data_IF_966146071344
#
_entry.id   IF_966146071344
#
_cell.length_a   1.000
_cell.length_b   1.000
_cell.length_c   1.000
_cell.angle_alpha   90.00
_cell.angle_beta   90.00
_cell.angle_gamma   90.00
#
_symmetry.space_group_name_H-M   'P 1'
#
loop_
_entity.id
_entity.type
_entity.pdbx_description
1 polymer ?
#
# COMPACT_ATOMS: atom_id res chain seq x y z
N UNK A 1 -3.35 8.05 13.30
CA UNK A 1 -4.28 6.77 13.18
C UNK A 1 -4.12 6.61 11.52
N UNK A 2 -3.74 5.21 11.66
CA UNK A 2 -3.05 4.68 10.56
C UNK A 2 -4.43 3.93 9.46
N UNK A 3 -4.72 4.01 8.79
CA UNK A 3 -5.89 3.07 7.64
C UNK A 3 -5.37 2.69 6.59
N UNK A 4 -5.80 1.43 6.21
CA UNK A 4 -5.62 0.60 5.52
C UNK A 4 -6.65 0.19 4.10
N UNK A 5 -5.73 0.21 2.90
CA UNK A 5 -7.04 0.07 1.65
C UNK A 5 -6.39 -1.26 0.83
N UNK A 6 -7.07 -1.77 0.34
CA UNK A 6 -6.54 -3.62 -0.05
C UNK A 6 -6.67 -3.35 -1.34
N UNK A 7 -5.39 -3.71 -2.55
CA UNK A 7 -5.98 -3.86 -3.69
C UNK A 7 -5.01 -4.90 -4.18
N UNK A 8 -5.04 -5.38 -5.41
CA UNK A 8 -4.40 -6.15 -5.94
C UNK A 8 -2.70 -6.01 -6.59
N UNK A 9 -1.90 -7.04 -6.34
CA UNK A 9 -0.67 -6.43 -6.94
C UNK A 9 -1.02 -7.10 -8.36
N UNK A 10 -0.98 -5.70 -9.43
CA UNK A 10 -0.56 -5.70 -10.90
C UNK A 10 0.50 -6.34 -11.58
N UNK A 11 1.71 -6.86 -11.15
CA UNK A 11 2.81 -6.89 -12.12
C UNK A 11 3.84 -7.09 -11.52
N UNK A 12 4.72 -8.38 -11.84
CA UNK A 12 6.09 -8.92 -10.69
C UNK A 12 6.51 -8.69 -12.48
N UNK A 13 7.88 -7.91 -12.45
CA UNK A 13 8.47 -8.33 -13.62
C UNK A 13 8.93 -9.73 -14.03
N UNK A 14 9.19 -10.44 -15.20
CA UNK A 14 9.73 -11.78 -15.27
C UNK A 14 11.04 -11.49 -15.50
N UNK A 15 11.23 -10.55 -16.17
CA UNK A 15 12.70 -9.90 -16.95
C UNK A 15 13.81 -9.17 -15.38
N UNK A 16 14.82 -9.16 -15.77
CA UNK A 16 16.08 -8.70 -15.43
C UNK A 16 16.16 -7.66 -13.76
N UNK A 17 16.35 -8.46 -13.16
CA UNK A 17 16.87 -8.28 -12.05
C UNK A 17 17.94 -7.29 -11.89
N UNK A 18 18.01 -5.94 -11.57
CA UNK A 18 18.83 -4.54 -11.17
C UNK A 18 19.65 -4.80 -9.96
N UNK A 19 21.01 -5.50 -9.50
CA UNK A 19 21.44 -5.70 -7.92
C UNK A 19 20.63 -6.38 -7.85
N UNK A 20 20.07 -7.56 -7.80
CA UNK A 20 19.47 -8.20 -7.10
C UNK A 20 17.89 -7.71 -6.47
N UNK A 21 17.51 -6.96 -7.61
CA UNK A 21 16.35 -6.00 -7.17
C UNK A 21 15.21 -6.70 -8.46
N UNK A 22 14.24 -6.67 -8.02
CA UNK A 22 13.25 -7.51 -8.92
C UNK A 22 12.16 -6.70 -9.03
N UNK A 23 11.72 -5.45 -10.15
CA UNK A 23 10.78 -5.00 -10.43
C UNK A 23 9.55 -5.04 -10.06
N UNK A 24 8.42 -4.27 -9.71
CA UNK A 24 7.40 -4.40 -8.92
C UNK A 24 6.37 -2.93 -9.68
N UNK A 25 4.97 -3.31 -9.96
CA UNK A 25 3.80 -2.60 -9.88
C UNK A 25 2.53 -3.25 -9.36
N UNK A 26 2.39 -1.90 -8.46
CA UNK A 26 1.14 -2.31 -8.02
C UNK A 26 -0.20 -1.47 -7.60
N UNK A 27 -1.05 -1.63 -7.65
CA UNK A 27 -2.25 -0.63 -7.59
C UNK A 27 -2.44 -0.56 -5.98
N UNK A 28 -2.18 0.56 -5.27
CA UNK A 28 -2.55 1.06 -4.31
C UNK A 28 -4.00 0.96 -3.71
N UNK A 29 -4.76 1.59 -4.55
CA UNK A 29 -6.04 1.54 -4.21
C UNK A 29 -6.93 2.15 -5.69
N UNK A 30 -8.13 1.98 -5.71
CA UNK A 30 -9.11 2.81 -6.66
C UNK A 30 -9.26 4.14 -6.15
N UNK A 31 -9.51 5.22 -7.42
CA UNK A 31 -10.47 6.12 -7.04
C UNK A 31 -11.25 6.78 -7.36
N UNK A 32 -12.36 7.37 -6.77
CA UNK A 32 -13.59 7.32 -7.17
C UNK A 32 -14.36 8.70 -7.58
N UNK A 33 -15.56 8.64 -8.24
CA UNK A 33 -15.61 10.21 -8.81
C UNK A 33 -16.42 10.84 -7.71
N UNK A 34 -17.69 10.11 -6.90
CA UNK A 34 -18.26 10.73 -5.92
C UNK A 34 -18.03 9.89 -4.58
N UNK A 35 -18.64 10.18 -3.73
CA UNK A 35 -18.73 9.80 -2.21
C UNK A 35 -19.73 8.36 -2.10
N UNK A 36 -20.38 7.73 -3.37
CA UNK A 36 -21.44 6.87 -3.05
C UNK A 36 -20.57 5.55 -3.10
N UNK A 37 -19.27 5.82 -3.67
CA UNK A 37 -18.50 4.83 -3.35
C UNK A 37 -17.40 4.66 -2.38
N UNK A 38 -17.15 3.79 -2.10
CA UNK A 38 -16.08 3.63 -1.16
C UNK A 38 -15.28 2.05 -1.10
N UNK A 39 -13.92 2.12 -0.52
CA UNK A 39 -13.57 0.73 -0.51
C UNK A 39 -13.83 0.39 0.95
N UNK A 40 -13.53 -1.33 0.79
CA UNK A 40 -13.70 -2.07 2.32
C UNK A 40 -13.61 -1.47 3.80
N UNK A 41 -12.86 -0.60 3.96
CA UNK A 41 -12.57 -0.18 4.93
C UNK A 41 -13.14 1.37 5.07
N UNK A 42 -14.65 1.86 4.34
CA UNK A 42 -15.16 2.96 4.29
C UNK A 42 -14.68 4.29 3.43
N UNK A 43 -13.42 4.08 3.11
CA UNK A 43 -12.59 5.31 2.47
C UNK A 43 -12.75 5.66 1.09
N UNK A 44 -13.29 6.69 1.01
CA UNK A 44 -13.78 6.97 -0.67
C UNK A 44 -12.61 8.28 -1.74
N UNK A 45 -11.48 7.50 -2.11
CA UNK A 45 -10.24 7.82 -2.55
C UNK A 45 -10.77 9.20 -3.86
N UNK A 46 -10.14 10.18 -3.63
CA UNK A 46 -10.69 12.11 -4.69
C UNK A 46 -9.39 12.11 -5.48
N UNK A 47 -9.01 12.22 -6.54
CA UNK A 47 -8.22 12.24 -7.21
C UNK A 47 -7.33 13.38 -7.09
N UNK A 48 -8.12 14.30 -6.58
CA UNK A 48 -7.50 15.78 -6.15
C UNK A 48 -6.34 15.86 -5.20
N UNK A 49 -7.02 14.79 -3.85
CA UNK A 49 -6.26 14.95 -2.14
C UNK A 49 -5.10 13.75 -3.23
N UNK A 50 -5.21 12.66 -3.56
CA UNK A 50 -4.87 11.46 -4.15
C UNK A 50 -3.17 12.30 -4.81
N UNK A 51 -3.56 13.60 -5.89
CA UNK A 51 -2.48 14.22 -6.57
C UNK A 51 -1.77 14.67 -5.58
N UNK A 52 -2.48 15.43 -4.75
CA UNK A 52 -1.38 16.28 -3.53
C UNK A 52 -0.75 15.50 -2.64
N UNK A 53 -1.13 14.30 -2.69
CA UNK A 53 -0.48 13.55 -1.45
C UNK A 53 0.54 12.42 -1.95
N UNK A 54 0.60 12.04 -3.41
CA UNK A 54 1.24 10.91 -3.57
C UNK A 54 2.58 10.98 -3.82
N UNK A 55 2.94 11.95 -3.56
CA UNK A 55 4.75 12.17 -3.92
C UNK A 55 5.54 11.80 -2.06
N UNK A 56 4.35 11.35 -1.73
CA UNK A 56 5.07 10.73 -0.43
C UNK A 56 4.96 9.05 -0.56
N UNK A 57 4.87 8.62 -1.24
CA UNK A 57 4.70 7.37 -1.89
C UNK A 57 6.34 7.28 -2.61
N UNK A 58 7.04 8.13 -2.78
CA UNK A 58 8.41 8.02 -3.39
C UNK A 58 9.50 7.66 -2.18
N UNK A 59 9.96 6.74 -2.18
CA UNK A 59 11.34 6.07 -0.86
C UNK A 59 9.95 5.31 -0.44
N UNK A 60 8.80 5.09 -0.38
CA UNK A 60 7.87 4.04 0.87
C UNK A 60 8.48 2.52 0.66
N UNK A 61 8.35 2.55 1.73
CA UNK A 61 8.51 0.67 2.03
C UNK A 61 7.66 -0.16 1.92
N UNK A 62 7.86 -1.16 1.33
CA UNK A 62 7.32 -2.77 0.71
C UNK A 62 7.97 -3.41 1.78
N UNK A 63 6.61 -3.72 2.78
CA UNK A 63 7.06 -4.38 3.83
C UNK A 63 6.11 -5.80 4.00
N UNK A 64 6.61 -6.96 4.79
CA UNK A 64 5.91 -8.23 4.83
C UNK A 64 6.03 -8.22 6.24
N UNK A 65 5.05 -8.97 7.17
CA UNK A 65 5.26 -9.90 8.59
C UNK A 65 5.28 -11.11 8.10
N UNK A 66 6.24 -12.27 8.45
CA UNK A 66 6.52 -13.13 7.87
C UNK A 66 6.05 -14.19 8.80
N UNK A 67 5.35 -15.20 7.96
CA UNK A 67 4.42 -16.64 9.13
C UNK A 67 5.74 -17.36 9.72
N UNK A 68 6.81 -17.17 9.14
CA UNK A 68 7.86 -18.23 9.92
C UNK A 68 9.43 -17.90 9.49
N UNK A 69 10.80 -17.75 10.08
CA UNK A 69 11.39 -17.81 10.09
C UNK A 69 12.44 -18.14 8.73
N UNK A 70 11.29 -18.77 7.79
CA UNK A 70 11.79 -19.11 6.06
C UNK A 70 11.59 -17.80 5.45
N UNK A 71 10.83 -16.70 5.93
CA UNK A 71 10.10 -15.27 4.98
C UNK A 71 10.13 -15.46 3.79
N UNK A 72 9.33 -16.40 3.72
CA UNK A 72 8.73 -17.12 2.69
C UNK A 72 7.42 -16.73 2.32
N UNK A 73 5.87 -16.87 3.22
CA UNK A 73 4.71 -16.18 2.95
C UNK A 73 4.59 -15.32 3.95
N UNK A 74 4.12 -14.00 3.49
CA UNK A 74 3.48 -13.28 4.36
C UNK A 74 2.19 -13.38 5.01
N UNK A 75 1.82 -12.70 5.62
CA UNK A 75 0.95 -12.64 6.67
C UNK A 75 -0.10 -11.31 7.36
N UNK A 76 1.00 -10.14 7.11
CA UNK A 76 0.20 -9.26 8.20
C UNK A 76 1.26 -7.85 7.95
N UNK A 77 0.76 -7.20 8.28
CA UNK A 77 1.62 -5.75 9.12
C UNK A 77 2.91 -5.36 9.15
N UNK A 78 2.99 -6.58 10.71
CA UNK A 78 3.84 -6.41 10.97
C UNK A 78 3.87 -5.54 12.57
N UNK A 79 2.36 -4.85 12.73
CA UNK A 79 2.06 -3.50 13.82
C UNK A 79 1.42 -4.33 14.85
N UNK A 80 2.96 -4.01 15.88
CA UNK A 80 2.82 -4.42 17.44
C UNK A 80 2.18 -4.03 18.72
N UNK A 81 2.21 -2.35 17.85
CA UNK A 81 1.59 -1.62 19.48
C UNK A 81 0.85 -0.53 18.75
N UNK A 82 0.54 0.57 19.34
CA UNK A 82 0.58 1.70 19.17
C UNK A 82 0.82 2.77 20.31
N UNK A 83 2.15 3.45 19.66
CA UNK A 83 2.50 4.79 20.61
C UNK A 83 1.57 5.86 21.32
N UNK A 84 2.06 5.91 22.60
CA UNK A 84 0.83 6.59 24.14
C UNK A 84 0.72 7.86 23.17
N UNK A 85 2.09 8.19 23.33
CA UNK A 85 1.94 9.88 22.93
C UNK A 85 1.82 10.52 21.81
N UNK A 86 1.57 9.80 20.35
CA UNK A 86 1.12 10.32 19.00
C UNK A 86 0.43 9.56 18.27
N UNK A 87 -0.11 8.02 18.94
CA UNK A 87 -0.96 7.44 18.43
C UNK A 87 -0.68 7.02 16.92
N UNK A 88 0.46 7.30 16.88
CA UNK A 88 1.17 6.16 15.02
C UNK A 88 1.13 4.79 15.80
N UNK A 89 0.78 3.96 14.97
CA UNK A 89 1.29 2.43 14.86
C UNK A 89 2.46 1.89 14.86
N UNK A 90 3.04 1.10 15.45
CA UNK A 90 4.75 0.65 15.72
C UNK A 90 4.54 -0.76 14.98
N UNK A 91 5.48 -0.63 13.36
CA UNK A 91 5.51 -2.06 12.86
C UNK A 91 6.75 -2.50 13.00
N UNK A 92 7.32 -3.33 14.29
CA UNK A 92 8.46 -3.74 14.74
C UNK A 92 8.69 -5.41 14.17
N UNK A 93 7.51 -5.55 14.10
CA UNK A 93 7.92 -6.93 13.15
C UNK A 93 7.45 -6.87 11.73
N UNK A 94 7.59 -5.72 10.85
CA UNK A 94 7.56 -5.49 9.58
C UNK A 94 9.12 -5.77 9.22
N UNK A 95 8.95 -6.30 8.13
CA UNK A 95 10.20 -6.62 7.43
C UNK A 95 10.18 -5.90 6.05
N UNK A 96 11.38 -5.14 6.14
CA UNK A 96 11.63 -3.90 4.85
C UNK A 96 12.05 -5.04 3.55
N UNK A 97 10.82 -5.30 2.67
CA UNK A 97 11.44 -6.25 1.63
C UNK A 97 11.97 -5.54 0.32
N UNK A 98 11.37 -4.81 -0.04
CA UNK A 98 11.51 -3.17 -1.10
C UNK A 98 10.94 -2.19 -0.78
N UNK A 99 10.85 -1.26 -1.78
CA UNK A 99 10.30 0.19 -1.88
C UNK A 99 9.70 0.74 -3.25
N UNK A 100 9.15 1.78 -3.19
CA UNK A 100 8.52 2.29 -4.80
C UNK A 100 9.39 3.60 -4.90
N UNK A 101 9.44 3.73 -6.03
CA UNK A 101 10.37 4.79 -6.53
C UNK A 101 9.22 5.78 -7.39
N UNK A 102 7.97 5.42 -7.69
CA UNK A 102 7.39 6.10 -8.89
C UNK A 102 6.01 6.08 -8.30
N UNK A 103 5.36 7.55 -8.06
CA UNK A 103 3.75 6.96 -8.24
C UNK A 103 2.90 7.74 -9.28
N UNK A 104 1.48 7.53 -9.31
CA UNK A 104 0.79 7.99 -10.49
C UNK A 104 -0.56 7.35 -10.62
N UNK A 105 -1.35 8.46 -11.16
CA UNK A 105 -2.75 8.32 -11.46
C UNK A 105 -2.86 7.34 -12.90
N UNK A 106 -3.82 6.07 -12.79
CA UNK A 106 -4.23 5.88 -14.16
C UNK A 106 -5.24 4.78 -14.26
N UNK A 107 -5.60 5.04 -15.49
CA UNK A 107 -7.03 3.78 -16.13
C UNK A 107 -6.10 2.28 -16.22
N UNK A 108 -6.72 1.44 -14.69
CA UNK A 108 -5.98 0.45 -14.72
C UNK A 108 -7.37 -0.60 -14.92
N UNK A 109 -7.17 -2.29 -16.03
CA UNK A 109 -8.00 -2.88 -16.13
C UNK A 109 -7.97 -3.95 -14.83
N UNK A 110 -8.84 -3.85 -14.35
CA UNK A 110 -9.32 -5.22 -13.38
C UNK A 110 -10.32 -6.12 -13.06
N UNK A 111 -10.22 -7.08 -13.37
CA UNK A 111 -11.13 -7.70 -13.60
C UNK A 111 -11.84 -7.56 -14.74
N UNK A 112 -11.65 -7.29 -15.86
CA UNK A 112 -12.24 -7.12 -17.01
C UNK A 112 -13.01 -5.58 -17.01
N UNK A 113 -12.26 -4.82 -16.21
CA UNK A 113 -13.68 -3.45 -16.00
C UNK A 113 -12.19 -2.29 -15.14
N UNK A 114 -12.32 -1.14 -16.30
CA UNK A 114 -11.28 -0.67 -15.81
C UNK A 114 -11.96 0.67 -15.22
N UNK A 115 -10.85 0.47 -14.34
CA UNK A 115 -11.13 1.43 -13.06
C UNK A 115 -9.82 2.83 -12.97
N UNK A 116 -9.79 4.06 -12.43
CA UNK A 116 -9.11 4.70 -11.52
C UNK A 116 -8.54 4.71 -10.80
N UNK A 117 -7.20 4.62 -10.63
CA UNK A 117 -6.66 3.85 -9.62
C UNK A 117 -4.81 4.77 -9.36
N UNK A 118 -4.47 4.62 -8.33
CA UNK A 118 -3.20 5.06 -7.64
C UNK A 118 -2.31 4.12 -7.93
N UNK A 119 -1.44 3.75 -8.84
CA UNK A 119 -0.95 2.62 -9.68
C UNK A 119 1.09 3.33 -8.76
N UNK A 120 1.79 2.34 -7.64
CA UNK A 120 3.25 2.55 -7.65
C UNK A 120 4.06 1.40 -8.66
N UNK A 121 5.12 2.46 -8.78
CA UNK A 121 6.14 1.17 -9.17
C UNK A 121 7.42 1.95 -8.28
N UNK A 122 8.45 0.09 -8.49
CA UNK A 122 9.60 0.32 -7.07
C UNK A 122 9.79 -1.49 -7.32
N UNK A 123 10.69 -1.69 -5.95
CA UNK A 123 11.33 -3.21 -6.29
C UNK A 123 11.29 -3.62 -5.33
N UNK A 124 11.61 -4.95 -5.00
CA UNK A 124 11.97 -6.01 -4.58
C UNK A 124 13.11 -6.44 -4.17
N UNK A 125 13.85 -6.77 -2.83
CA UNK A 125 15.02 -7.36 -2.55
C UNK A 125 14.69 -8.89 -2.46
N UNK A 126 15.07 -8.92 -3.93
CA UNK A 126 15.05 -10.58 -4.29
C UNK A 126 16.39 -11.23 -4.20
N UNK A 127 17.69 -10.12 -3.97
CA UNK A 127 18.76 -11.21 -3.08
C UNK A 127 18.41 -11.75 -1.91
N UNK A 128 17.84 -10.40 -1.07
CA UNK A 128 17.93 -10.92 0.24
C UNK A 128 16.60 -12.11 0.76
N UNK A 129 15.58 -11.88 -0.04
CA UNK A 129 14.12 -12.78 0.10
C UNK A 129 13.28 -13.34 -0.89
N UNK A 130 14.43 -13.83 -1.16
CA UNK A 130 14.40 -15.31 -3.04
C UNK A 130 13.06 -16.24 -2.52
N UNK A 131 12.86 -16.93 -1.50
CA UNK A 131 11.67 -17.59 -1.09
C UNK A 131 10.11 -16.89 -0.89
N UNK A 132 10.32 -15.51 -0.41
CA UNK A 132 9.27 -14.45 -0.68
C UNK A 132 8.96 -14.19 -2.24
N UNK A 133 10.06 -13.41 -2.88
CA UNK A 133 9.98 -13.28 -4.38
C UNK A 133 9.04 -14.39 -4.86
N UNK A 134 9.64 -15.28 -5.18
CA UNK A 134 8.92 -17.27 -5.85
C UNK A 134 7.59 -17.24 -5.35
N UNK A 135 7.44 -17.33 -4.19
CA UNK A 135 6.48 -17.37 -3.61
C UNK A 135 5.06 -16.53 -4.23
N UNK A 136 5.50 -15.26 -3.83
CA UNK A 136 4.95 -14.42 -4.64
C UNK A 136 4.08 -14.34 -6.19
N UNK A 137 5.35 -14.67 -6.93
CA UNK A 137 5.24 -14.74 -7.95
C UNK A 137 4.39 -15.89 -8.52
N UNK A 138 4.38 -17.24 -7.48
CA UNK A 138 3.79 -18.42 -7.47
C UNK A 138 2.07 -18.11 -7.69
N UNK A 139 2.02 -17.58 -6.67
CA UNK A 139 0.43 -16.94 -6.14
C UNK A 139 -0.69 -15.65 -6.82
N UNK A 140 0.66 -14.96 -7.45
CA UNK A 140 -0.17 -13.56 -8.14
C UNK A 140 -1.09 -14.04 -9.21
N UNK A 141 -0.67 -14.80 -9.96
CA UNK A 141 -1.79 -15.35 -10.90
C UNK A 141 -3.33 -15.98 -10.48
N UNK A 142 -3.50 -16.14 -9.44
CA UNK A 142 -4.79 -16.47 -9.13
C UNK A 142 -5.33 -15.54 -8.16
N UNK A 143 -4.95 -14.19 -8.34
CA UNK A 143 -5.78 -12.81 -7.55
C UNK A 143 -5.91 -12.92 -6.43
N UNK A 144 -4.79 -14.03 -5.66
CA UNK A 144 -5.24 -14.28 -4.13
C UNK A 144 -4.15 -13.41 -3.25
N UNK A 145 -3.08 -13.05 -3.52
CA UNK A 145 -2.32 -12.20 -3.29
C UNK A 145 -2.77 -10.11 -3.35
N UNK A 146 -2.84 -10.11 -1.92
CA UNK A 146 -3.53 -8.92 -2.09
C UNK A 146 -2.55 -7.21 -1.09
N UNK A 147 -2.04 -6.82 -1.56
CA UNK A 147 -1.51 -5.73 -0.44
C UNK A 147 -2.13 -4.45 -0.14
N UNK A 148 -2.02 -3.95 1.04
CA UNK A 148 -2.62 -2.93 1.47
C UNK A 148 -1.72 -1.83 2.04
N UNK A 149 -2.03 -0.91 1.67
CA UNK A 149 -1.53 0.51 1.69
C UNK A 149 -1.64 1.34 3.01
N UNK A 150 -0.86 1.71 3.44
CA UNK A 150 -1.05 2.85 4.83
C UNK A 150 -1.02 4.01 4.72
N UNK A 151 -1.47 4.69 5.64
CA UNK A 151 -1.71 6.08 5.67
C UNK A 151 -1.71 6.52 6.87
N UNK A 152 -0.71 7.36 7.00
CA UNK A 152 -0.84 8.55 8.55
C UNK A 152 -0.79 10.39 8.11
N UNK A 153 -1.60 10.72 9.44
CA UNK A 153 -1.49 12.13 9.50
C UNK A 153 -0.26 12.87 9.47
N UNK A 154 -0.23 14.18 8.76
CA UNK A 154 0.70 14.81 8.68
C UNK A 154 1.10 15.74 9.87
N UNK A 155 2.75 15.92 10.39
CA UNK A 155 3.08 16.68 11.71
C UNK A 155 2.00 17.75 11.59
N UNK A 156 2.20 18.66 10.66
CA UNK A 156 1.40 20.07 10.98
C UNK A 156 -0.14 20.10 11.39
N UNK A 157 -0.63 18.91 11.60
CA UNK A 157 -2.24 18.24 11.92
C UNK A 157 -1.71 17.29 12.93
N UNK A 158 -0.86 17.64 13.64
CA UNK A 158 -0.51 16.67 15.42
C UNK A 158 -0.84 15.35 14.67
N UNK A 159 -0.37 14.71 13.52
CA UNK A 159 -0.43 13.31 13.21
C UNK A 159 -1.62 12.80 13.14
N UNK A 160 -3.13 13.52 13.09
CA UNK A 160 -3.81 13.18 12.80
C UNK A 160 -4.40 13.18 11.61
N UNK A 161 -5.00 12.52 10.52
CA UNK A 161 -5.90 12.04 9.10
C UNK A 161 -6.94 13.24 9.14
N UNK A 162 -6.50 14.12 8.10
CA UNK A 162 -8.04 15.14 8.12
C UNK A 162 -9.12 14.47 7.09
N UNK A 163 -10.20 14.01 7.57
CA UNK A 163 -11.12 13.55 6.89
C UNK A 163 -12.26 14.89 6.86
N UNK A 164 -12.79 14.53 5.68
CA UNK A 164 -14.16 15.09 4.96
C UNK A 164 -15.33 14.18 5.76
N UNK A 165 -16.05 14.83 6.38
CA UNK A 165 -16.83 13.41 7.27
C UNK A 165 -15.92 13.06 8.39
N UNK A 166 -17.17 12.06 9.49
CA UNK A 166 -16.18 11.51 10.77
C UNK A 166 -15.14 10.18 9.81
N UNK A 167 -14.41 10.48 10.98
CA UNK A 167 -13.04 9.40 10.51
C UNK A 167 -14.18 7.31 10.37
N UNK A 168 -14.91 7.35 11.12
CA UNK A 168 -15.74 6.66 11.52
C UNK A 168 -17.16 6.29 10.16
N UNK A 169 -17.07 7.38 9.18
CA UNK A 169 -18.17 7.08 8.24
C UNK A 169 -17.53 6.81 7.19
N UNK A 170 -18.62 5.99 6.69
CA UNK A 170 -18.33 5.01 5.28
C UNK A 170 -18.64 6.38 3.88
N UNK A 171 -17.77 6.33 3.15
CA UNK A 171 -17.70 7.29 2.34
C UNK A 171 -16.62 8.23 2.65
N UNK A 172 -15.86 8.45 3.99
CA UNK A 172 -15.13 9.49 4.30
C UNK A 172 -14.06 9.39 3.33
N UNK A 173 -13.22 10.91 2.99
CA UNK A 173 -12.71 11.34 2.47
C UNK A 173 -11.25 11.58 2.78
N UNK A 174 -10.03 11.26 2.60
CA UNK A 174 -8.76 11.66 3.43
C UNK A 174 -8.74 12.60 2.77
N UNK A 175 -7.92 13.71 3.54
CA UNK A 175 -7.71 15.21 2.32
C UNK A 175 -5.94 15.57 2.67
N UNK A 176 -5.77 15.50 4.29
CA UNK A 176 -4.26 15.60 4.42
C UNK A 176 -4.15 14.44 4.95
N UNK A 177 -2.88 14.12 4.54
CA UNK A 177 -2.36 12.60 4.65
C UNK A 177 -0.84 12.29 4.40
N UNK A 178 0.08 11.36 4.73
CA UNK A 178 0.87 11.30 3.77
C UNK A 178 0.77 9.53 3.71
N UNK A 179 1.56 8.56 2.75
CA UNK A 179 1.38 7.18 2.66
C UNK A 179 2.93 6.60 3.14
N UNK A 180 2.54 5.70 4.15
CA UNK A 180 3.74 5.34 4.94
C UNK A 180 4.23 3.79 4.63
N UNK A 181 3.33 3.09 4.27
CA UNK A 181 3.43 1.69 4.16
C UNK A 181 2.79 0.70 2.94
N UNK A 182 3.62 0.02 2.31
CA UNK A 182 2.83 -0.67 1.50
C UNK A 182 3.09 -2.24 2.23
N UNK A 183 2.05 -3.06 2.74
CA UNK A 183 2.05 -4.70 3.21
C UNK A 183 1.63 -5.29 2.25
N UNK A 184 2.32 -6.43 1.93
CA UNK A 184 1.85 -7.69 1.21
C UNK A 184 1.39 -9.24 2.00
#
# INVERSE_FOLDING_TARGET
>A
MSERAFAPIYEISNENKIAGRRPIKVVLHEIFPDNTRWQENGISWKEEYVQANLHSVVGMSIVAEFLTEDRDVPYNHGMTDVREEDKLPLFEDATMVGHFDKAYVDDVEIGGVTKRCLVAEGTLDEMRYPKFVAWLRENMADSVVKGSVEIVGKPEHDGYIIYSGGWKEEGRVPQYYDYSGYAI
#
